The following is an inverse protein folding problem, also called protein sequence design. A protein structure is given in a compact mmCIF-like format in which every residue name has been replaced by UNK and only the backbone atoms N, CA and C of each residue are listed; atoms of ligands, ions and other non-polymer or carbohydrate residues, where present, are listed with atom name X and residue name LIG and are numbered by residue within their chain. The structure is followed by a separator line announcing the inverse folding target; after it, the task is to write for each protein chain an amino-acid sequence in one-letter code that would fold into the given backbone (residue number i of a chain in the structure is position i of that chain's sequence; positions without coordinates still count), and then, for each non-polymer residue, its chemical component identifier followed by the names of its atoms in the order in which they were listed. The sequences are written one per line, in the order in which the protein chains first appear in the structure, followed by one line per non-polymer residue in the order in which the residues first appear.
data_IF_026511164817
#
_entry.id   IF_026511164817
#
_cell.length_a   1.000
_cell.length_b   1.000
_cell.length_c   1.000
_cell.angle_alpha   90.00
_cell.angle_beta   90.00
_cell.angle_gamma   90.00
#
_symmetry.space_group_name_H-M   'P 1'
#
loop_
_entity.id
_entity.type
_entity.pdbx_description
1 polymer ?
#
# COMPACT_ATOMS: atom_id res chain seq x y z
N UNK A 1 -1.84 52.12 -25.68
CA UNK A 1 -1.26 50.51 -26.07
C UNK A 1 -1.13 49.21 -24.82
N UNK A 2 -2.51 48.73 -24.26
CA UNK A 2 -2.58 47.44 -23.05
C UNK A 2 -1.83 46.71 -23.43
N UNK A 3 -0.55 46.03 -22.85
CA UNK A 3 -0.17 44.74 -23.34
C UNK A 3 -0.65 44.12 -21.65
N UNK A 4 -2.12 43.13 -22.67
CA UNK A 4 -2.39 41.87 -21.50
C UNK A 4 -1.90 40.80 -21.56
N UNK A 5 -0.75 41.04 -20.69
CA UNK A 5 -0.07 39.77 -20.29
C UNK A 5 -0.57 38.53 -19.66
N UNK A 6 -1.00 37.88 -21.33
CA UNK A 6 -1.65 36.72 -20.50
C UNK A 6 -1.04 35.86 -19.39
N UNK A 7 -0.83 36.21 -18.49
CA UNK A 7 -0.62 35.15 -17.44
C UNK A 7 -1.33 33.83 -17.57
N UNK A 8 -0.87 32.81 -17.83
CA UNK A 8 -0.76 31.45 -17.48
C UNK A 8 -1.54 31.55 -16.56
N UNK A 9 -2.81 30.77 -16.17
CA UNK A 9 -3.28 30.25 -15.38
C UNK A 9 -2.51 29.65 -15.12
N UNK A 10 -2.79 29.06 -13.41
CA UNK A 10 -1.62 27.82 -12.64
C UNK A 10 -3.10 27.01 -13.43
N UNK A 11 -1.58 26.09 -14.12
CA UNK A 11 -2.55 24.64 -14.59
C UNK A 11 -3.04 24.40 -13.29
N UNK A 12 -4.89 23.86 -13.76
CA UNK A 12 -5.72 23.18 -13.08
C UNK A 12 -5.09 21.83 -12.04
N UNK A 13 -4.28 22.08 -11.14
CA UNK A 13 -4.06 21.31 -10.47
C UNK A 13 -4.99 20.72 -9.24
N UNK A 14 -5.02 19.51 -8.23
CA UNK A 14 -5.62 19.20 -7.72
C UNK A 14 -4.48 18.48 -6.31
N UNK A 15 -4.91 18.07 -5.31
CA UNK A 15 -4.04 17.33 -3.95
C UNK A 15 -5.09 16.06 -3.79
N UNK A 16 -3.98 15.33 -3.11
CA UNK A 16 -4.97 13.98 -2.86
C UNK A 16 -4.39 14.70 -1.31
N UNK A 17 -5.88 14.42 -0.25
CA UNK A 17 -5.26 14.22 1.21
C UNK A 17 -5.66 12.99 1.99
N UNK A 18 -4.93 12.00 2.80
CA UNK A 18 -5.41 10.64 2.78
C UNK A 18 -5.10 11.31 4.47
N UNK A 19 -5.88 10.02 5.24
CA UNK A 19 -6.51 10.36 6.53
C UNK A 19 -6.32 8.37 7.13
N UNK A 20 -5.17 8.08 7.53
CA UNK A 20 -5.03 6.94 8.01
C UNK A 20 -5.56 6.55 9.47
N UNK A 21 -6.14 5.41 9.52
CA UNK A 21 -7.54 5.46 10.75
C UNK A 21 -7.30 3.71 10.57
N UNK A 22 -7.64 3.55 11.72
CA UNK A 22 -7.94 2.23 12.11
C UNK A 22 -9.08 1.53 12.12
N UNK A 23 -9.18 0.20 11.43
CA UNK A 23 -10.85 -0.06 10.71
C UNK A 23 -11.58 -0.58 11.95
N UNK A 24 -11.18 -1.15 13.09
CA UNK A 24 -12.57 -0.77 14.40
C UNK A 24 -12.50 0.56 14.74
N UNK A 25 -11.49 1.54 14.78
CA UNK A 25 -11.87 3.20 15.68
C UNK A 25 -11.65 3.80 14.64
N UNK A 26 -12.27 4.73 14.06
CA UNK A 26 -12.17 5.68 13.12
C UNK A 26 -11.46 6.86 13.74
N UNK A 27 -11.53 6.81 15.16
CA UNK A 27 -10.98 8.15 15.82
C UNK A 27 -9.67 7.99 15.84
N UNK A 28 -8.95 6.34 16.11
CA UNK A 28 -7.89 5.99 16.12
C UNK A 28 -7.18 6.42 14.85
N UNK A 29 -6.48 8.05 14.80
CA UNK A 29 -5.18 8.27 13.69
C UNK A 29 -3.99 7.29 13.37
N UNK A 30 -3.50 6.77 12.27
CA UNK A 30 -2.03 6.29 12.11
C UNK A 30 -1.41 6.88 12.20
N UNK A 31 -0.19 7.46 12.77
CA UNK A 31 1.21 7.92 12.24
C UNK A 31 1.64 6.78 11.30
N UNK A 32 2.53 7.06 10.57
CA UNK A 32 3.44 6.53 9.79
C UNK A 32 3.37 5.31 8.49
N UNK A 33 2.04 5.38 8.38
CA UNK A 33 2.14 4.44 6.93
C UNK A 33 2.70 5.60 5.72
N UNK A 34 3.09 4.78 5.03
CA UNK A 34 3.90 5.60 3.37
C UNK A 34 2.92 5.01 2.50
N UNK A 35 2.41 6.13 1.67
CA UNK A 35 2.03 5.60 0.52
C UNK A 35 3.04 6.02 -0.88
N UNK A 36 2.46 5.34 -2.13
CA UNK A 36 2.96 5.44 -3.12
C UNK A 36 1.94 6.11 -3.92
N UNK A 37 2.10 7.43 -4.89
CA UNK A 37 1.14 7.41 -5.39
C UNK A 37 1.90 7.70 -7.20
N UNK A 38 1.33 6.74 -7.46
CA UNK A 38 1.12 6.37 -9.08
C UNK A 38 -0.05 6.86 -10.34
N UNK A 39 0.74 7.51 -11.20
CA UNK A 39 0.16 7.94 -12.50
C UNK A 39 -0.52 6.78 -13.47
N UNK A 40 -1.52 6.87 -14.37
CA UNK A 40 -2.00 5.96 -15.19
C UNK A 40 -1.19 5.18 -16.01
N UNK A 41 0.30 5.75 -15.91
CA UNK A 41 1.31 5.05 -16.66
C UNK A 41 1.76 4.14 -15.56
N UNK A 42 1.99 4.20 -14.34
CA UNK A 42 2.41 3.37 -13.42
C UNK A 42 3.68 3.94 -13.15
N UNK A 43 3.86 5.14 -13.28
CA UNK A 43 5.10 5.92 -12.93
C UNK A 43 4.69 6.54 -11.12
N UNK A 44 5.99 6.58 -10.34
CA UNK A 44 6.15 6.94 -8.89
C UNK A 44 5.84 8.62 -9.31
N UNK A 45 4.47 9.57 -8.73
CA UNK A 45 5.02 10.62 -9.11
C UNK A 45 4.88 11.41 -7.51
N UNK A 46 4.59 10.60 -6.34
CA UNK A 46 4.56 11.32 -5.22
C UNK A 46 4.70 10.17 -4.30
N UNK A 47 5.47 9.92 -2.66
CA UNK A 47 5.84 9.46 -1.65
C UNK A 47 4.98 9.93 -0.50
N UNK A 48 4.26 10.02 0.05
CA UNK A 48 3.46 10.05 1.14
C UNK A 48 3.91 9.62 2.11
N UNK A 49 4.14 10.11 3.83
CA UNK A 49 3.84 9.61 5.26
C UNK A 49 2.80 10.19 6.27
N UNK A 50 2.26 9.63 6.57
CA UNK A 50 1.41 9.83 7.26
C UNK A 50 2.02 10.70 8.44
N UNK A 51 1.60 11.57 9.36
CA UNK A 51 1.68 12.44 10.69
C UNK A 51 1.45 11.75 11.67
N UNK A 52 1.43 12.98 12.88
CA UNK A 52 1.25 12.14 14.16
C UNK A 52 -0.56 12.20 14.10
N UNK A 53 -1.27 13.03 13.28
CA UNK A 53 -2.60 13.02 13.05
C UNK A 53 -3.23 12.05 12.19
N UNK A 54 -2.01 11.02 11.57
CA UNK A 54 -2.96 10.18 10.79
C UNK A 54 -2.87 10.86 8.84
N UNK A 55 -2.48 11.86 9.31
CA UNK A 55 -3.19 12.79 7.92
C UNK A 55 -1.68 13.20 6.68
N UNK A 56 -1.73 13.20 5.73
CA UNK A 56 -0.65 13.60 4.66
C UNK A 56 -1.56 14.25 4.04
N UNK A 57 -1.00 15.38 2.99
CA UNK A 57 -1.48 15.62 1.83
C UNK A 57 -0.78 15.84 0.56
N UNK A 58 -0.89 15.78 -0.36
CA UNK A 58 0.12 15.18 -1.98
C UNK A 58 0.46 16.61 -2.05
N UNK A 59 1.72 16.96 -2.51
CA UNK A 59 2.22 18.15 -3.79
C UNK A 59 0.91 18.59 -4.49
N UNK A 60 0.80 19.49 -5.76
CA UNK A 60 0.02 19.59 -6.60
C UNK A 60 0.00 18.38 -7.49
N UNK A 61 -0.93 17.92 -7.89
CA UNK A 61 -0.98 17.02 -9.35
C UNK A 61 -2.00 17.34 -10.52
N UNK A 62 -1.21 16.86 -11.40
CA UNK A 62 -2.03 17.17 -12.85
C UNK A 62 -3.64 16.57 -12.41
N UNK A 63 -4.52 17.23 -13.36
CA UNK A 63 -5.89 16.81 -13.55
C UNK A 63 -5.07 14.67 -13.66
N UNK A 64 -6.56 14.34 -13.49
CA UNK A 64 -6.12 12.78 -14.22
C UNK A 64 -6.17 11.54 -12.84
N UNK A 65 -6.15 10.54 -13.51
CA UNK A 65 -6.01 9.30 -12.71
C UNK A 65 -4.94 8.66 -12.14
N UNK A 66 -4.98 8.33 -10.74
CA UNK A 66 -4.14 8.12 -9.75
C UNK A 66 -4.10 6.37 -9.51
N UNK A 67 -3.51 6.22 -8.79
CA UNK A 67 -3.06 4.83 -7.59
C UNK A 67 -2.61 4.85 -7.00
N UNK A 68 -3.08 4.66 -5.52
CA UNK A 68 -2.75 4.98 -4.04
C UNK A 68 -2.37 3.57 -3.80
N UNK A 69 -0.91 3.28 -3.65
CA UNK A 69 -0.51 1.80 -3.09
C UNK A 69 0.40 2.40 -1.21
N UNK A 70 -0.43 1.77 -0.55
CA UNK A 70 0.32 1.47 0.79
C UNK A 70 1.56 0.59 0.82
N UNK A 71 2.67 1.11 1.05
CA UNK A 71 3.69 0.43 0.53
C UNK A 71 4.28 0.57 1.73
N UNK A 72 3.89 0.93 2.56
CA UNK A 72 4.23 0.52 4.52
C UNK A 72 3.17 1.14 5.42
N UNK A 73 2.87 -0.24 5.87
CA UNK A 73 1.66 0.32 7.21
C UNK A 73 2.44 0.79 8.12
N UNK A 74 1.49 1.60 9.05
CA UNK A 74 1.91 1.75 10.83
C UNK A 74 2.14 0.68 11.31
N UNK A 75 3.13 1.02 12.67
CA UNK A 75 3.57 -0.50 13.22
C UNK A 75 2.27 -0.39 14.16
N UNK A 76 2.10 -2.05 13.93
CA UNK A 76 1.10 -3.16 14.87
C UNK A 76 -0.17 -3.00 13.76
N UNK A 77 0.20 -2.86 12.62
CA UNK A 77 -1.47 -2.60 11.35
C UNK A 77 -0.74 -4.19 10.29
N UNK A 78 -1.55 -4.64 10.09
CA UNK A 78 -1.72 -4.88 8.41
C UNK A 78 -1.46 -4.37 7.45
N UNK A 79 -0.84 -4.39 6.17
CA UNK A 79 0.01 -3.63 5.46
C UNK A 79 -1.54 -3.94 4.24
N UNK A 80 -2.33 -2.54 3.57
CA UNK A 80 -2.95 -2.78 2.74
C UNK A 80 -2.77 -3.30 1.44
N UNK A 81 -3.30 -4.42 0.78
CA UNK A 81 -2.49 -5.06 -0.42
C UNK A 81 -3.64 -4.16 -2.28
N UNK A 82 -5.02 -3.88 -1.50
CA UNK A 82 -5.69 -3.33 -2.14
C UNK A 82 -5.42 -2.26 -2.52
N UNK A 83 -5.00 -2.08 -4.27
CA UNK A 83 -4.62 -0.32 -4.57
C UNK A 83 -6.11 0.33 -4.71
N UNK A 84 -5.82 1.75 -4.21
CA UNK A 84 -7.20 2.23 -4.20
C UNK A 84 -6.71 3.80 -5.26
N UNK A 85 -7.77 4.09 -6.49
CA UNK A 85 -8.13 4.47 -7.66
C UNK A 85 -8.54 5.96 -7.34
N UNK A 86 -8.07 6.82 -7.65
CA UNK A 86 -8.57 8.34 -7.47
C UNK A 86 -8.27 9.03 -8.50
N UNK A 87 -9.54 9.75 -9.29
CA UNK A 87 -9.31 10.80 -10.07
C UNK A 87 -9.72 12.03 -9.46
N UNK A 88 -8.66 12.88 -9.94
CA UNK A 88 -8.80 14.70 -9.81
C UNK A 88 -9.32 15.06 -11.03
N UNK A 89 -10.17 15.83 -10.89
CA UNK A 89 -11.07 16.61 -11.74
C UNK A 89 -11.21 17.76 -11.47
N UNK A 90 -11.55 18.70 -12.54
CA UNK A 90 -11.13 20.06 -12.18
C UNK A 90 -12.72 20.77 -11.12
N UNK A 91 -13.79 20.14 -11.19
CA UNK A 91 -14.64 19.57 -10.15
C UNK A 91 -14.35 19.69 -8.70
N UNK A 92 -13.34 18.80 -8.39
CA UNK A 92 -13.17 18.35 -7.05
C UNK A 92 -11.31 18.55 -7.03
N UNK A 93 -10.92 19.65 -6.70
CA UNK A 93 -9.30 19.91 -6.74
C UNK A 93 -8.74 19.41 -5.37
N UNK A 94 -9.69 18.89 -4.63
CA UNK A 94 -9.16 17.89 -3.14
C UNK A 94 -9.84 16.67 -3.05
N UNK A 95 -9.10 15.49 -3.18
CA UNK A 95 -9.74 14.21 -3.36
C UNK A 95 -8.90 13.79 -1.83
N UNK A 96 -10.12 14.05 -0.92
CA UNK A 96 -10.13 13.05 0.32
C UNK A 96 -10.04 12.06 0.71
N UNK A 97 -9.43 11.12 1.22
CA UNK A 97 -9.53 9.51 0.90
C UNK A 97 -9.14 9.12 2.50
N UNK A 98 -10.43 8.34 3.17
CA UNK A 98 -9.67 7.52 3.92
C UNK A 98 -9.17 6.02 4.15
N UNK A 99 -8.42 5.89 4.54
CA UNK A 99 -7.58 4.58 4.50
C UNK A 99 -7.35 3.64 5.84
N UNK A 100 -8.06 2.96 6.12
CA UNK A 100 -8.46 1.78 7.56
C UNK A 100 -7.73 0.74 6.95
N UNK A 101 -7.09 0.83 8.51
CA UNK A 101 -6.49 -0.50 8.30
C UNK A 101 -6.51 -1.17 9.72
N UNK A 102 -6.81 -2.71 9.68
CA UNK A 102 -7.12 -3.42 10.25
C UNK A 102 -5.56 -3.80 11.73
N UNK A 103 -5.56 -3.73 12.77
CA UNK A 103 -4.32 -4.06 13.66
C UNK A 103 -3.68 -5.41 13.61
N UNK A 104 -2.50 -5.57 13.72
CA UNK A 104 -2.28 -7.27 13.96
C UNK A 104 -2.39 -7.61 15.06
N UNK A 105 -3.74 -8.40 15.00
CA UNK A 105 -3.67 -9.25 15.78
C UNK A 105 -2.74 -10.28 15.31
N UNK A 106 -2.50 -10.85 16.61
CA UNK A 106 -1.06 -11.93 16.52
C UNK A 106 -1.75 -13.44 16.00
N UNK A 107 -2.72 -13.15 14.67
CA UNK A 107 -2.61 -14.35 13.62
C UNK A 107 -1.27 -14.68 13.20
N UNK A 108 -1.13 -16.02 13.87
CA UNK A 108 0.21 -16.81 12.79
C UNK A 108 -0.54 -16.64 11.41
N UNK A 109 0.22 -16.09 10.20
CA UNK A 109 -0.53 -15.93 8.83
C UNK A 109 -0.87 -17.57 8.86
N UNK A 110 -2.15 -18.08 7.96
CA UNK A 110 -2.17 -18.64 7.41
C UNK A 110 -1.20 -18.85 6.09
N UNK A 111 0.08 -18.86 6.24
CA UNK A 111 1.20 -19.24 4.96
C UNK A 111 0.83 -21.06 4.93
N UNK A 112 -0.76 -21.58 4.59
CA UNK A 112 -0.97 -22.67 4.33
C UNK A 112 -1.64 -22.44 2.95
N UNK A 113 -1.41 -21.62 2.06
CA UNK A 113 -1.82 -21.69 0.87
C UNK A 113 -0.39 -22.02 -0.02
N UNK A 114 -1.03 -23.19 -0.85
CA UNK A 114 0.11 -23.57 -2.14
C UNK A 114 1.49 -23.61 -2.03
N UNK A 115 2.07 -22.25 -1.79
CA UNK A 115 3.40 -22.67 -1.40
C UNK A 115 4.22 -23.48 -0.54
N UNK A 116 3.65 -23.35 0.70
CA UNK A 116 4.25 -24.29 1.51
C UNK A 116 4.25 -25.96 1.57
N UNK A 117 2.87 -26.76 0.72
CA UNK A 117 3.09 -27.92 0.93
C UNK A 117 4.08 -28.70 0.32
N UNK A 118 5.03 -28.00 -1.01
CA UNK A 118 6.03 -28.53 -1.63
C UNK A 118 6.73 -28.05 -0.82
N UNK A 119 7.35 -27.48 0.01
CA UNK A 119 8.30 -27.68 1.47
C UNK A 119 8.13 -28.99 2.20
N UNK A 120 7.21 -28.88 2.99
CA UNK A 120 7.06 -30.54 3.58
C UNK A 120 7.12 -31.54 2.69
N UNK A 121 6.40 -31.93 1.31
CA UNK A 121 6.59 -32.84 0.44
C UNK A 121 7.59 -33.59 0.16
N UNK A 122 8.36 -32.31 0.05
CA UNK A 122 9.95 -32.53 -0.43
C UNK A 122 11.14 -33.22 1.02
N UNK A 123 10.68 -32.51 1.94
CA UNK A 123 11.18 -32.54 3.44
C UNK A 123 10.96 -33.91 3.92
N UNK A 124 9.51 -34.65 3.60
CA UNK A 124 9.51 -35.99 3.68
C UNK A 124 10.13 -36.71 2.53
N UNK A 125 10.27 -36.44 1.44
CA UNK A 125 10.93 -37.47 0.50
C UNK A 125 12.24 -37.64 1.14
N UNK A 126 12.83 -36.27 0.86
CA UNK A 126 14.41 -36.43 1.66
C UNK A 126 14.71 -37.28 3.32
N UNK A 127 13.54 -36.97 3.63
CA UNK A 127 14.15 -37.84 5.15
C UNK A 127 13.52 -39.48 4.78
N UNK A 128 12.46 -39.85 3.83
CA UNK A 128 12.19 -41.03 3.85
C UNK A 128 13.91 -42.02 2.90
N UNK A 129 14.51 -41.29 1.61
CA UNK A 129 15.20 -41.29 1.52
C UNK A 129 16.58 -41.95 2.13
N UNK A 130 16.88 -40.87 2.96
CA UNK A 130 17.83 -40.52 3.91
C UNK A 130 18.00 -42.48 4.56
N UNK A 131 16.33 -42.12 5.27
CA UNK A 131 15.99 -43.73 6.35
C UNK A 131 15.96 -45.44 5.27
N UNK A 132 15.65 -45.32 3.94
CA UNK A 132 15.82 -46.42 3.09
C UNK A 132 17.48 -46.37 3.34
N UNK A 133 17.87 -45.25 2.63
CA UNK A 133 19.62 -45.66 2.77
C UNK A 133 20.80 -45.84 3.62
N UNK A 134 19.86 -45.56 4.98
CA UNK A 134 20.78 -46.10 5.98
C UNK A 134 20.42 -46.81 6.40
N UNK A 135 19.10 -47.85 6.12
CA UNK A 135 18.70 -48.79 6.84
C UNK A 135 19.43 -50.39 5.26
N UNK A 136 19.55 -49.45 4.11
CA UNK A 136 20.10 -50.33 2.98
C UNK A 136 21.90 -50.85 3.71
N UNK A 137 22.28 -49.69 4.02
CA UNK A 137 23.66 -50.09 4.43
C UNK A 137 24.32 -50.75 5.14
N UNK A 138 22.98 -51.03 6.33
CA UNK A 138 23.59 -52.03 7.20
C UNK A 138 23.23 -53.32 7.11
N UNK A 139 23.08 -53.93 6.16
CA UNK A 139 23.86 -55.22 5.30
C UNK A 139 24.84 -55.54 4.99
#
# INVERSE_FOLDING_TARGET
EMKIGNKKLPDPGGKIEIEKVDDKDINLKLKGAVFQVLNKEGKEVARLTTDEKGKVISRQLVLGKYTIKEIKAPNGYMLLRDPIEVEITEAVRTQKITVKNAKNNWMIPNTGGSGTTIFYVVGILVMFGVLYFSKKNHV
#
